data_IF_763419442702
#
_entry.id   IF_763419442702
#
_cell.length_a   1.000
_cell.length_b   1.000
_cell.length_c   1.000
_cell.angle_alpha   90.00
_cell.angle_beta   90.00
_cell.angle_gamma   90.00
#
_symmetry.space_group_name_H-M   'P 1'
#
loop_
_entity.id
_entity.type
_entity.pdbx_description
1 polymer ?
#
# COMPACT_ATOMS: atom_id res chain seq x y z
N UNK A 1 -27.32 7.34 8.98
CA UNK A 1 -26.21 8.35 8.16
C UNK A 1 -25.57 7.56 7.33
N UNK A 2 -24.64 6.40 7.40
CA UNK A 2 -24.03 5.76 6.05
C UNK A 2 -24.76 5.39 5.29
N UNK A 3 -25.72 5.29 5.28
CA UNK A 3 -26.74 4.80 3.86
C UNK A 3 -27.10 6.08 3.18
N UNK A 4 -27.56 6.94 4.02
CA UNK A 4 -27.55 8.11 3.00
C UNK A 4 -26.44 8.59 2.68
N UNK A 5 -25.58 9.12 2.87
CA UNK A 5 -24.35 9.31 2.40
C UNK A 5 -23.70 8.35 1.07
N UNK A 6 -24.78 6.83 1.16
CA UNK A 6 -23.97 6.37 0.01
C UNK A 6 -25.06 6.36 -1.19
N UNK A 7 -26.16 6.88 -0.80
CA UNK A 7 -27.21 7.04 -2.10
C UNK A 7 -27.03 8.20 -2.62
N UNK A 8 -26.07 9.42 -2.01
CA UNK A 8 -26.03 10.58 -2.44
C UNK A 8 -24.47 10.57 -3.25
N UNK A 9 -23.90 9.46 -2.82
CA UNK A 9 -22.77 9.42 -3.13
C UNK A 9 -22.96 8.71 -5.10
N UNK A 10 -23.79 7.33 -4.93
CA UNK A 10 -24.85 7.11 -6.08
C UNK A 10 -24.88 7.63 -7.24
N UNK A 11 -25.51 8.97 -6.75
CA UNK A 11 -26.76 9.81 -7.44
C UNK A 11 -25.80 11.13 -8.41
N UNK A 12 -24.70 11.28 -7.26
CA UNK A 12 -23.37 12.55 -7.75
C UNK A 12 -22.55 11.01 -8.59
N UNK A 13 -22.44 10.42 -8.50
CA UNK A 13 -21.86 9.49 -9.27
C UNK A 13 -22.02 9.60 -10.81
N UNK A 14 -23.99 9.00 -10.90
CA UNK A 14 -24.60 8.67 -12.19
C UNK A 14 -24.69 10.12 -12.80
N UNK A 15 -24.68 11.43 -12.62
CA UNK A 15 -24.98 12.61 -12.73
C UNK A 15 -23.77 13.12 -13.38
N UNK A 16 -22.56 12.94 -12.62
CA UNK A 16 -21.14 13.17 -13.15
C UNK A 16 -21.15 12.27 -14.16
N UNK A 17 -20.99 10.79 -14.22
CA UNK A 17 -21.28 9.68 -15.23
C UNK A 17 -21.85 10.31 -16.50
N UNK A 18 -23.30 10.93 -16.38
CA UNK A 18 -24.25 11.11 -17.76
C UNK A 18 -23.82 12.65 -18.13
N UNK A 19 -23.22 13.75 -17.61
CA UNK A 19 -22.55 14.91 -18.00
C UNK A 19 -21.33 14.87 -18.58
N UNK A 20 -20.01 14.41 -17.67
CA UNK A 20 -19.16 14.64 -17.97
C UNK A 20 -18.22 13.20 -18.88
N UNK A 21 -17.63 13.55 -20.09
CA UNK A 21 -16.97 12.57 -20.70
C UNK A 21 -15.88 12.41 -20.10
N UNK A 22 -14.59 13.26 -19.49
CA UNK A 22 -13.26 12.88 -18.71
C UNK A 22 -13.74 12.53 -16.94
N UNK A 23 -14.68 12.23 -16.56
CA UNK A 23 -14.79 12.20 -15.23
C UNK A 23 -14.90 10.18 -15.27
N UNK A 24 -13.58 9.71 -14.08
CA UNK A 24 -13.37 8.39 -14.39
C UNK A 24 -13.30 7.40 -15.58
N UNK A 25 -12.90 7.99 -16.69
CA UNK A 25 -12.72 7.88 -17.93
C UNK A 25 -11.14 7.09 -18.18
N UNK A 26 -11.01 6.25 -16.99
CA UNK A 26 -9.57 5.66 -17.48
C UNK A 26 -9.66 4.48 -17.95
N UNK A 27 -11.33 3.55 -17.66
CA UNK A 27 -11.01 2.57 -17.90
C UNK A 27 -11.96 1.56 -19.81
N UNK A 28 -10.97 1.11 -19.97
CA UNK A 28 -10.90 0.23 -21.04
C UNK A 28 -12.13 -1.00 -21.47
N UNK A 29 -12.75 -0.63 -22.09
CA UNK A 29 -14.40 -1.29 -21.55
C UNK A 29 -14.44 -2.45 -23.45
N UNK A 30 -15.42 -2.56 -23.54
CA UNK A 30 -15.50 -3.55 -25.02
C UNK A 30 -15.88 -2.24 -25.83
N UNK A 31 -16.83 -1.28 -25.62
CA UNK A 31 -16.87 -0.32 -27.02
C UNK A 31 -15.58 0.96 -27.08
N UNK A 32 -15.00 0.60 -25.77
CA UNK A 32 -13.32 1.14 -26.43
C UNK A 32 -13.15 -0.21 -27.77
N UNK A 33 -12.88 -1.31 -27.24
CA UNK A 33 -12.11 -2.31 -28.45
C UNK A 33 -12.91 -2.59 -29.60
N UNK A 34 -14.30 -1.82 -29.38
CA UNK A 34 -14.92 -1.70 -30.86
C UNK A 34 -14.36 -0.71 -31.93
N UNK A 35 -14.39 0.56 -31.15
CA UNK A 35 -14.09 1.62 -31.61
C UNK A 35 -12.82 1.29 -32.66
N UNK A 36 -11.84 0.59 -31.73
CA UNK A 36 -10.01 0.58 -32.22
C UNK A 36 -10.38 -0.76 -33.76
N UNK A 37 -11.06 -1.63 -33.02
CA UNK A 37 -11.87 -2.61 -34.37
C UNK A 37 -12.14 -1.94 -35.69
N UNK A 38 -13.10 -0.87 -35.35
CA UNK A 38 -13.44 -0.53 -36.74
C UNK A 38 -12.53 0.76 -37.43
N UNK A 39 -11.73 1.38 -36.98
CA UNK A 39 -10.57 2.05 -37.13
C UNK A 39 -9.43 1.16 -37.94
N UNK A 40 -9.10 -0.05 -37.17
CA UNK A 40 -8.58 -1.18 -38.08
C UNK A 40 -9.00 -1.36 -39.18
N UNK A 41 -10.43 -2.20 -39.58
CA UNK A 41 -11.12 -1.89 -40.44
C UNK A 41 -10.66 -0.55 -41.75
N UNK A 42 -10.90 0.54 -41.28
CA UNK A 42 -10.53 1.57 -41.86
C UNK A 42 -9.16 2.10 -42.43
N UNK A 43 -7.92 1.14 -42.01
CA UNK A 43 -6.70 1.57 -42.14
C UNK A 43 -6.68 2.77 -41.42
N UNK A 44 -7.25 2.94 -40.26
CA UNK A 44 -6.91 4.29 -39.41
C UNK A 44 -5.66 4.00 -38.72
N UNK A 45 -4.75 5.10 -37.84
CA UNK A 45 -4.17 4.95 -36.79
C UNK A 45 -4.59 4.42 -35.56
N UNK A 46 -4.53 3.25 -34.93
CA UNK A 46 -4.80 2.45 -33.75
C UNK A 46 -4.22 3.08 -32.56
N UNK A 47 -5.04 2.65 -31.47
CA UNK A 47 -4.51 3.69 -30.01
C UNK A 47 -3.61 1.91 -29.48
N UNK A 48 -4.46 0.89 -29.42
CA UNK A 48 -3.51 -0.69 -29.04
C UNK A 48 -2.24 -0.78 -29.87
N UNK A 49 -1.26 -1.08 -29.57
CA UNK A 49 -1.01 -1.78 -28.33
C UNK A 49 -1.00 -0.21 -27.56
N UNK A 50 -1.09 -0.73 -26.10
CA UNK A 50 -0.73 0.62 -25.23
C UNK A 50 0.43 0.46 -25.00
N UNK A 51 1.19 1.46 -24.85
CA UNK A 51 2.62 1.89 -24.16
C UNK A 51 2.51 1.83 -22.86
N UNK A 52 3.38 1.46 -22.11
CA UNK A 52 4.47 1.06 -20.80
C UNK A 52 3.66 2.09 -20.18
N UNK A 53 3.50 3.66 -20.32
CA UNK A 53 3.28 4.88 -20.23
C UNK A 53 1.56 4.69 -19.37
N UNK A 54 1.30 4.18 -21.22
CA UNK A 54 -0.05 4.25 -20.93
C UNK A 54 -0.80 3.61 -20.46
N UNK A 55 -0.14 2.25 -20.29
CA UNK A 55 -0.75 0.94 -19.30
C UNK A 55 -0.71 1.57 -17.88
N UNK A 56 -0.04 2.69 -17.24
CA UNK A 56 -0.07 3.15 -15.99
C UNK A 56 -1.10 4.32 -15.65
N UNK A 57 -1.48 4.41 -16.87
CA UNK A 57 -3.20 5.79 -16.82
C UNK A 57 -4.43 4.80 -17.05
N UNK A 58 -4.27 4.04 -17.92
CA UNK A 58 -5.33 3.29 -18.65
C UNK A 58 -5.26 2.05 -18.07
N UNK A 59 -6.33 0.95 -17.79
CA UNK A 59 -6.64 -0.44 -17.89
C UNK A 59 -7.57 -0.69 -18.56
N UNK A 60 -7.42 -1.86 -18.79
CA UNK A 60 -9.01 -2.84 -18.88
C UNK A 60 -9.81 -3.35 -17.94
N UNK A 61 -10.99 -3.15 -18.11
CA UNK A 61 -11.91 -3.43 -17.16
C UNK A 61 -11.66 -4.58 -16.50
N UNK A 62 -11.51 -5.80 -16.91
CA UNK A 62 -11.13 -7.13 -16.98
C UNK A 62 -10.01 -7.25 -15.97
N UNK A 63 -8.99 -6.55 -16.00
CA UNK A 63 -7.83 -6.86 -15.46
C UNK A 63 -7.66 -7.00 -14.27
N UNK A 64 -6.66 -7.94 -13.67
CA UNK A 64 -7.02 -8.02 -11.71
C UNK A 64 -5.78 -6.97 -11.61
N UNK A 65 -4.90 -6.11 -11.91
CA UNK A 65 -3.75 -5.57 -11.75
C UNK A 65 -4.50 -3.94 -11.21
N UNK A 66 -3.90 -3.27 -10.45
CA UNK A 66 -4.42 -2.18 -10.21
C UNK A 66 -3.28 -0.78 -10.61
N UNK A 67 -4.28 0.40 -10.51
CA UNK A 67 -3.75 1.39 -11.33
C UNK A 67 -2.79 1.85 -10.14
N UNK A 68 -1.75 2.62 -10.89
CA UNK A 68 -0.93 3.68 -9.80
C UNK A 68 -1.73 4.62 -8.44
N UNK A 69 -2.91 5.04 -9.12
CA UNK A 69 -3.77 5.66 -8.38
C UNK A 69 -4.14 5.06 -7.33
N UNK A 70 -5.00 4.01 -8.15
CA UNK A 70 -6.01 2.77 -6.78
C UNK A 70 -5.07 2.23 -5.78
N UNK A 71 -3.72 2.08 -6.19
CA UNK A 71 -2.74 1.39 -5.51
C UNK A 71 -1.97 2.71 -4.36
N UNK A 72 -2.06 3.62 -4.59
CA UNK A 72 -1.85 4.84 -3.66
C UNK A 72 -3.06 4.85 -2.56
N UNK A 73 -4.11 5.04 -3.13
CA UNK A 73 -5.65 5.12 -2.19
C UNK A 73 -5.65 4.23 -1.34
N UNK A 74 -5.35 2.83 -1.93
CA UNK A 74 -5.07 1.70 -0.97
C UNK A 74 -3.91 1.38 -0.24
N UNK A 75 -3.17 1.68 -0.39
CA UNK A 75 -1.61 1.98 0.59
C UNK A 75 -2.05 3.09 1.51
N UNK A 76 -2.82 4.34 1.27
CA UNK A 76 -3.35 5.33 2.13
C UNK A 76 -4.30 4.61 3.51
N UNK A 77 -4.90 3.71 2.65
CA UNK A 77 -6.20 3.36 3.68
C UNK A 77 -5.29 2.24 4.47
N UNK A 78 -4.73 1.59 4.02
CA UNK A 78 -4.15 0.14 4.57
C UNK A 78 -2.98 0.69 5.61
N UNK A 79 -2.63 2.02 5.31
CA UNK A 79 -1.27 2.43 6.33
C UNK A 79 -2.82 2.83 7.75
N UNK A 80 -3.27 3.81 7.40
CA UNK A 80 -4.51 4.45 8.60
C UNK A 80 -4.73 2.79 9.31
N UNK A 81 -5.11 1.70 8.55
CA UNK A 81 -5.72 0.40 9.33
C UNK A 81 -4.34 -0.29 9.70
N UNK A 82 -3.37 -0.53 9.37
CA UNK A 82 -2.44 -0.51 10.11
C UNK A 82 -2.09 0.04 11.35
N UNK A 83 -2.20 1.15 11.57
CA UNK A 83 -2.04 1.82 12.70
C UNK A 83 -2.57 1.46 13.85
N UNK A 84 -4.23 1.58 13.19
CA UNK A 84 -5.48 1.08 13.80
C UNK A 84 -4.99 -0.42 14.29
N UNK A 85 -4.52 -1.66 13.67
CA UNK A 85 -4.33 -2.57 13.95
C UNK A 85 -3.28 -3.05 15.11
N UNK A 86 -2.70 -2.44 15.11
CA UNK A 86 -1.20 -2.01 16.05
C UNK A 86 -2.00 -1.73 17.48
N UNK A 87 -2.38 -0.73 17.08
CA UNK A 87 -3.07 -0.22 18.34
C UNK A 87 -4.18 -1.03 18.89
N UNK A 88 -5.39 -1.97 18.63
CA UNK A 88 -6.09 -3.42 18.68
C UNK A 88 -5.34 -4.14 19.10
N UNK A 89 -3.88 -4.59 18.71
CA UNK A 89 -2.87 -5.77 19.48
C UNK A 89 -2.88 -5.05 20.21
N UNK A 90 -1.86 -4.35 20.84
CA UNK A 90 -1.31 -3.47 22.06
C UNK A 90 -2.33 -3.52 23.05
N UNK A 91 -3.76 -2.82 22.78
CA UNK A 91 -5.04 -3.11 23.70
C UNK A 91 -4.96 -4.82 24.54
N UNK A 92 -4.85 -5.41 23.16
CA UNK A 92 -5.38 -6.97 23.70
C UNK A 92 -4.10 -7.72 24.49
N UNK A 93 -2.82 -7.13 23.61
CA UNK A 93 -1.73 -7.95 24.44
C UNK A 93 -1.43 -7.47 26.16
N UNK A 94 -2.11 -5.84 26.44
CA UNK A 94 -2.03 -5.51 27.77
C UNK A 94 -3.07 -6.21 28.62
N UNK A 95 -4.15 -6.85 28.17
CA UNK A 95 -5.40 -7.25 28.65
C UNK A 95 -4.71 -8.88 29.20
N UNK A 96 -3.85 -9.38 28.26
CA UNK A 96 -3.33 -10.64 28.18
C UNK A 96 -2.39 -10.49 29.33
N UNK A 97 -1.34 -9.72 29.37
CA UNK A 97 -0.42 -9.64 30.00
C UNK A 97 -1.11 -9.64 31.72
N UNK A 98 -2.26 -8.54 31.76
CA UNK A 98 -2.50 -8.32 32.78
C UNK A 98 -3.55 -9.89 33.60
N UNK A 99 -4.35 -10.04 32.98
CA UNK A 99 -4.68 -11.50 32.98
C UNK A 99 -3.58 -12.35 33.73
N UNK A 100 -1.87 -12.81 33.04
CA UNK A 100 -1.01 -13.38 33.45
C UNK A 100 -0.58 -12.91 34.61
N UNK A 101 -0.23 -11.62 34.27
CA UNK A 101 0.06 -10.76 36.02
C UNK A 101 -0.66 -11.15 37.24
N UNK A 102 -1.85 -10.89 37.53
CA UNK A 102 -2.97 -11.78 38.60
C UNK A 102 -2.83 -12.43 38.79
N UNK A 103 -2.30 -14.00 37.41
CA UNK A 103 -2.55 -15.32 38.21
C UNK A 103 -1.10 -15.69 38.68
N UNK A 104 -0.60 -15.26 38.25
CA UNK A 104 1.17 -15.41 38.85
C UNK A 104 1.01 -14.34 40.33
N UNK A 105 0.42 -13.08 40.47
CA UNK A 105 0.27 -12.93 41.73
C UNK A 105 -0.80 -13.98 42.93
N UNK A 106 -1.54 -14.35 42.51
CA UNK A 106 -2.87 -14.64 42.90
C UNK A 106 -1.85 -16.46 43.26
N UNK A 107 -1.31 -16.89 42.49
CA UNK A 107 -0.55 -18.18 42.54
C UNK A 107 0.61 -18.09 43.58
N UNK A 108 1.35 -16.76 43.72
CA UNK A 108 2.17 -16.72 44.71
C UNK A 108 1.96 -16.57 46.14
N UNK A 109 0.85 -16.13 45.76
CA UNK A 109 -0.31 -15.82 47.24
C UNK A 109 -0.75 -16.33 48.00
N UNK A 110 -0.79 -17.37 47.42
CA UNK A 110 -1.48 -18.64 47.89
C UNK A 110 -0.41 -19.61 48.16
N UNK A 111 0.71 -19.56 47.50
CA UNK A 111 2.15 -20.04 47.91
C UNK A 111 2.30 -19.77 49.37
N UNK A 112 2.65 -18.78 49.48
CA UNK A 112 3.38 -18.16 50.79
C UNK A 112 2.39 -18.08 51.91
N UNK A 113 1.23 -18.23 51.66
CA UNK A 113 0.10 -18.62 53.00
C UNK A 113 0.05 -20.11 53.42
N UNK A 114 0.69 -20.90 52.25
CA UNK A 114 1.02 -22.55 52.86
C UNK A 114 2.43 -22.65 53.49
N UNK A 115 3.28 -21.88 53.40
CA UNK A 115 4.75 -21.96 53.84
C UNK A 115 4.72 -21.26 55.30
N UNK A 116 3.68 -20.13 55.95
CA UNK A 116 3.99 -19.68 57.01
C UNK A 116 3.64 -19.64 57.90
N UNK A 117 2.37 -20.97 57.95
CA UNK A 117 1.76 -21.60 59.19
C UNK A 117 1.74 -22.81 59.57
N UNK A 118 1.77 -23.49 60.54
CA UNK A 118 0.85 -24.04 61.63
C UNK A 118 0.87 -23.07 62.15
N UNK A 119 -1.23 -24.13 62.18
CA UNK A 119 -2.14 -22.84 62.53
C UNK A 119 -2.05 -22.53 64.29
N UNK A 120 -1.92 -22.02 65.07
CA UNK A 120 -1.88 -21.81 66.28
C UNK A 120 -1.13 -22.38 67.64
N UNK A 121 -0.29 -21.99 67.85
CA UNK A 121 0.75 -22.69 68.71
C UNK A 121 0.16 -21.60 70.29
N UNK A 122 -0.54 -22.43 70.96
CA UNK A 122 -0.90 -21.66 72.12
C UNK A 122 0.15 -21.94 73.53
N UNK A 123 1.31 -21.19 73.23
CA UNK A 123 2.11 -21.46 75.10
C UNK A 123 1.55 -21.19 75.94
N UNK A 124 1.53 -21.82 76.51
CA UNK A 124 1.52 -22.10 78.15
C UNK A 124 2.36 -21.65 79.28
N UNK A 125 2.84 -21.20 79.90
CA UNK A 125 4.20 -21.00 80.89
C UNK A 125 3.57 -21.31 82.08
N UNK A 126 3.80 -22.06 83.03
CA UNK A 126 3.36 -22.57 84.17
C UNK A 126 4.49 -22.56 85.33
N UNK A 127 4.32 -21.55 86.48
CA UNK A 127 5.30 -21.76 87.06
C UNK A 127 4.79 -20.51 87.72
N UNK A 128 4.92 -19.95 89.22
CA UNK A 128 5.02 -18.82 89.69
C UNK A 128 6.63 -18.11 90.60
N UNK A 129 6.35 -17.12 89.62
CA UNK A 129 7.62 -16.20 90.07
C UNK A 129 8.07 -15.08 88.77
N UNK A 130 8.37 -13.74 89.00
CA UNK A 130 9.35 -12.66 88.44
C UNK A 130 9.23 -13.24 86.83
N UNK A 131 10.00 -14.26 86.68
CA UNK A 131 10.71 -14.37 85.60
C UNK A 131 9.58 -15.39 84.71
N UNK A 132 8.55 -15.95 85.63
CA UNK A 132 7.91 -16.97 84.52
C UNK A 132 6.64 -15.44 84.33
N UNK A 133 6.44 -14.49 84.86
CA UNK A 133 5.43 -13.07 84.67
C UNK A 133 6.27 -12.38 83.05
N UNK A 134 7.47 -12.61 83.19
CA UNK A 134 8.40 -12.01 81.62
C UNK A 134 7.84 -12.73 80.14
N UNK A 135 8.21 -14.00 80.76
CA UNK A 135 7.91 -14.90 79.43
C UNK A 135 6.40 -14.81 79.26
N UNK A 136 5.10 -15.05 80.26
CA UNK A 136 4.09 -14.52 79.75
C UNK A 136 3.56 -13.14 79.17
N UNK A 137 4.67 -12.11 79.23
CA UNK A 137 4.36 -11.02 78.47
C UNK A 137 5.35 -11.16 77.01
N UNK A 138 6.51 -11.80 76.82
CA UNK A 138 6.77 -12.04 75.63
C UNK A 138 6.15 -12.83 74.54
N UNK A 139 5.34 -14.03 75.46
CA UNK A 139 4.56 -15.17 74.58
C UNK A 139 2.78 -13.77 74.35
N UNK A 140 2.81 -13.25 75.40
CA UNK A 140 1.22 -12.78 74.91
C UNK A 140 1.72 -11.49 73.71
N UNK A 141 2.92 -11.19 73.39
CA UNK A 141 3.35 -10.16 72.28
C UNK A 141 3.21 -11.23 70.64
N UNK A 142 3.96 -12.31 71.26
CA UNK A 142 3.98 -13.07 69.93
C UNK A 142 2.79 -13.79 69.63
N UNK A 143 1.94 -14.16 70.30
CA UNK A 143 0.49 -14.38 70.06
C UNK A 143 -0.04 -13.28 69.64
N UNK A 144 -0.27 -11.81 69.96
CA UNK A 144 -1.39 -10.71 68.85
C UNK A 144 -0.03 -10.48 67.78
N UNK A 145 0.95 -10.98 67.47
CA UNK A 145 1.37 -10.85 66.25
C UNK A 145 1.28 -11.53 65.45
N UNK A 146 1.04 -13.04 65.66
CA UNK A 146 0.58 -14.26 65.23
C UNK A 146 -1.02 -14.18 64.96
N UNK A 147 -1.64 -13.66 65.99
CA UNK A 147 -3.23 -12.86 65.13
C UNK A 147 -3.14 -12.66 63.98
N UNK A 148 -2.49 -10.73 64.63
CA UNK A 148 -2.45 -10.37 63.41
C UNK A 148 -1.63 -10.73 61.74
N UNK A 149 -0.80 -11.26 61.55
CA UNK A 149 -0.47 -12.34 60.44
C UNK A 149 -1.29 -13.04 60.50
N UNK A 150 -2.44 -13.26 60.81
CA UNK A 150 -3.47 -14.53 60.59
C UNK A 150 -4.54 -13.94 60.15
N UNK A 151 -4.80 -12.86 60.26
CA UNK A 151 -5.54 -12.03 59.96
C UNK A 151 -5.74 -11.56 58.86
N UNK A 152 -4.30 -10.71 58.42
CA UNK A 152 -3.41 -10.51 57.12
C UNK A 152 -3.46 -11.69 56.49
N UNK A 153 -3.64 -12.21 56.02
CA UNK A 153 -3.72 -13.50 55.38
C UNK A 153 -3.85 -13.22 53.90
N UNK A 154 -2.66 -13.01 53.08
CA UNK A 154 -2.36 -12.91 51.90
C UNK A 154 -3.60 -13.66 50.91
N UNK A 155 -3.51 -14.81 51.45
CA UNK A 155 -4.41 -15.94 49.85
C UNK A 155 -6.11 -15.33 50.34
N UNK A 156 -6.63 -14.72 51.65
CA UNK A 156 -8.33 -14.05 51.18
C UNK A 156 -8.13 -12.80 50.57
N UNK A 157 -7.11 -11.90 49.99
CA UNK A 157 -7.19 -11.17 49.24
C UNK A 157 -6.35 -11.76 47.94
N UNK A 158 -6.22 -13.02 47.27
CA UNK A 158 -5.89 -13.40 46.40
C UNK A 158 -6.52 -13.35 45.30
N UNK A 159 -6.12 -12.19 44.24
CA UNK A 159 -6.80 -11.94 42.96
C UNK A 159 -7.11 -13.83 42.55
N UNK A 160 -8.67 -13.28 41.65
CA UNK A 160 -9.17 -14.88 40.95
C UNK A 160 -9.62 -13.91 39.69
N UNK A 161 -8.58 -13.85 39.00
CA UNK A 161 -8.95 -13.04 37.49
C UNK A 161 -9.75 -14.28 37.20
N UNK A 162 -10.84 -13.44 36.31
CA UNK A 162 -11.60 -14.45 35.26
C UNK A 162 -10.75 -14.76 33.86
N UNK A 163 -10.73 -15.96 33.65
CA UNK A 163 -10.31 -16.15 32.06
C UNK A 163 -10.75 -15.77 31.16
N UNK A 164 -9.81 -15.13 30.14
CA UNK A 164 -9.97 -13.89 29.07
C UNK A 164 -10.74 -14.70 27.88
N UNK A 165 -11.93 -13.89 27.36
CA UNK A 165 -13.01 -14.08 26.77
C UNK A 165 -12.15 -14.66 25.43
N UNK A 166 -12.02 -15.95 25.27
CA UNK A 166 -11.34 -16.06 23.28
C UNK A 166 -12.25 -15.88 22.19
N UNK A 167 -13.73 -16.14 22.78
CA UNK A 167 -14.80 -15.74 21.82
C UNK A 167 -14.58 -14.05 21.52
N UNK A 168 -14.58 -13.36 22.28
CA UNK A 168 -14.58 -11.74 22.04
C UNK A 168 -13.05 -11.89 21.48
N UNK A 169 -12.27 -12.71 21.35
CA UNK A 169 -10.68 -12.38 20.98
C UNK A 169 -10.80 -12.18 19.26
N UNK A 170 -11.20 -13.68 18.99
CA UNK A 170 -11.57 -14.05 17.83
C UNK A 170 -12.40 -13.31 16.95
N UNK A 171 -13.67 -12.84 17.38
CA UNK A 171 -14.54 -11.98 17.30
C UNK A 171 -13.62 -10.79 16.41
N UNK A 172 -13.02 -10.13 17.63
CA UNK A 172 -11.77 -8.91 16.94
C UNK A 172 -11.06 -9.31 15.84
N UNK A 173 -10.49 -10.19 15.94
CA UNK A 173 -9.69 -10.95 14.92
C UNK A 173 -10.32 -10.85 13.57
N UNK A 174 -11.64 -11.33 13.64
CA UNK A 174 -12.45 -11.84 12.33
C UNK A 174 -12.95 -10.33 11.52
N UNK A 175 -13.34 -9.34 13.01
CA UNK A 175 -13.61 -8.16 12.03
C UNK A 175 -12.10 -7.63 11.44
N UNK A 176 -10.98 -7.35 12.09
CA UNK A 176 -9.55 -6.85 11.92
C UNK A 176 -9.77 -7.75 10.44
N UNK A 177 -9.43 -9.08 10.13
CA UNK A 177 -9.40 -9.54 8.77
C UNK A 177 -10.46 -9.32 7.65
N UNK A 178 -11.38 -8.93 7.97
CA UNK A 178 -12.88 -8.35 7.63
C UNK A 178 -12.78 -6.86 6.60
N UNK A 179 -11.89 -5.88 7.81
CA UNK A 179 -11.34 -4.64 7.44
C UNK A 179 -10.16 -4.63 6.45
N UNK A 180 -9.46 -5.63 6.29
CA UNK A 180 -8.24 -6.23 5.59
C UNK A 180 -8.81 -6.66 4.28
N UNK A 181 -9.61 -7.41 4.32
CA UNK A 181 -10.16 -7.40 2.62
C UNK A 181 -11.13 -6.44 2.28
N UNK A 182 -11.99 -5.90 3.32
CA UNK A 182 -12.66 -4.87 2.77
C UNK A 182 -11.54 -3.69 2.01
N UNK A 183 -10.54 -3.61 2.16
CA UNK A 183 -9.45 -2.34 1.37
C UNK A 183 -8.93 -3.01 0.46
N UNK A 184 -8.96 -4.34 -0.06
CA UNK A 184 -8.41 -5.02 -0.94
C UNK A 184 -9.65 -4.98 -1.92
N UNK A 185 -11.08 -5.70 -1.31
CA UNK A 185 -12.06 -5.10 -2.76
C UNK A 185 -12.40 -3.93 -2.88
N UNK A 186 -12.17 -3.05 -2.12
CA UNK A 186 -12.40 -1.48 -2.72
C UNK A 186 -12.38 -1.33 -4.07
N UNK A 187 -11.17 -0.99 -4.46
CA UNK A 187 -10.90 -1.29 -5.99
C UNK A 187 -11.69 -1.58 -6.69
N UNK A 188 -12.15 -2.99 -6.49
CA UNK A 188 -12.80 -3.88 -7.49
C UNK A 188 -14.42 -3.49 -7.73
N UNK A 189 -14.82 -3.20 -6.26
CA UNK A 189 -16.11 -2.37 -5.91
C UNK A 189 -16.13 -0.88 -6.88
N UNK A 190 -15.12 -0.32 -6.76
CA UNK A 190 -15.26 1.34 -7.69
C UNK A 190 -15.16 0.55 -9.38
N UNK A 191 -14.91 -0.06 -9.84
CA UNK A 191 -14.79 -0.83 -11.16
C UNK A 191 -15.98 -1.07 -11.71
N UNK A 192 -16.92 -2.09 -10.52
CA UNK A 192 -18.38 -2.77 -10.87
C UNK A 192 -19.03 -1.62 -10.95
N UNK A 193 -18.99 -0.89 -10.66
CA UNK A 193 -19.89 0.19 -10.60
C UNK A 193 -20.11 0.87 -12.42
N UNK A 194 -18.46 1.20 -12.90
CA UNK A 194 -18.33 1.49 -14.42
C UNK A 194 -19.34 0.56 -14.91
N UNK A 195 -18.74 -0.88 -14.96
CA UNK A 195 -19.30 -2.40 -15.47
C UNK A 195 -21.26 -1.65 -15.48
N UNK A 196 -21.94 -1.27 -14.48
CA UNK A 196 -23.20 -1.27 -14.12
C UNK A 196 -23.70 0.23 -15.11
N UNK A 197 -22.69 0.92 -14.35
CA UNK A 197 -23.29 2.20 -15.70
C UNK A 197 -22.77 1.89 -17.03
N UNK A 198 -22.36 1.17 -17.82
CA UNK A 198 -21.85 1.10 -18.92
C UNK A 198 -23.04 -0.06 -19.55
N UNK A 199 -23.22 -0.86 -18.25
CA UNK A 199 -24.54 -1.85 -19.14
C UNK A 199 -25.70 -1.32 -19.15
N UNK A 200 -26.17 -0.17 -18.02
CA UNK A 200 -27.42 0.79 -18.01
C UNK A 200 -27.44 1.64 -19.02
N UNK A 201 -26.38 2.07 -19.46
CA UNK A 201 -26.48 3.44 -19.99
C UNK A 201 -25.31 3.13 -21.55
N UNK A 202 -25.43 2.37 -22.51
CA UNK A 202 -24.93 1.98 -23.58
C UNK A 202 -23.96 2.86 -24.90
N UNK A 203 -24.98 3.76 -24.96
CA UNK A 203 -25.01 4.82 -25.55
C UNK A 203 -23.62 6.14 -24.92
N UNK A 204 -24.36 6.20 -23.73
CA UNK A 204 -23.17 6.85 -22.70
C UNK A 204 -21.90 6.77 -23.00
N UNK A 205 -21.85 5.53 -22.43
CA UNK A 205 -20.59 4.75 -22.87
C UNK A 205 -19.85 4.62 -23.86
N UNK A 206 -20.81 4.32 -25.31
CA UNK A 206 -20.16 4.69 -26.60
C UNK A 206 -19.46 6.12 -26.57
N UNK A 207 -20.10 7.17 -26.50
CA UNK A 207 -19.91 8.75 -26.31
C UNK A 207 -18.47 8.91 -25.73
N UNK A 208 -18.15 8.18 -24.47
CA UNK A 208 -17.19 8.32 -23.58
C UNK A 208 -16.11 7.50 -24.12
N UNK A 209 -16.06 6.24 -24.51
CA UNK A 209 -15.04 5.54 -25.15
C UNK A 209 -14.45 5.83 -26.25
N UNK A 210 -15.24 6.82 -26.95
CA UNK A 210 -15.22 7.17 -28.26
C UNK A 210 -14.08 8.61 -27.76
N UNK A 211 -14.71 9.65 -27.12
CA UNK A 211 -13.67 10.68 -26.26
C UNK A 211 -12.92 9.93 -25.87
N UNK A 212 -12.44 9.28 -24.71
CA UNK A 212 -11.29 8.95 -24.14
C UNK A 212 -10.31 8.39 -25.33
N UNK A 213 -10.85 7.91 -26.45
CA UNK A 213 -10.14 7.54 -27.62
C UNK A 213 -9.31 8.49 -28.42
N UNK A 214 -10.34 9.22 -28.57
CA UNK A 214 -9.72 10.43 -29.18
C UNK A 214 -8.53 11.27 -28.46
N UNK A 215 -8.79 11.51 -26.91
CA UNK A 215 -8.08 11.72 -26.03
C UNK A 215 -6.80 11.42 -25.73
N UNK A 216 -6.80 9.93 -26.01
CA UNK A 216 -5.04 9.14 -26.03
C UNK A 216 -4.64 9.37 -27.56
N UNK A 217 -4.91 9.78 -28.32
CA UNK A 217 -4.53 10.32 -29.58
C UNK A 217 -4.03 11.17 -29.39
N UNK A 218 -4.45 12.35 -28.87
CA UNK A 218 -3.96 13.96 -29.10
C UNK A 218 -3.06 14.00 -28.21
N UNK A 219 -2.99 13.03 -26.71
CA UNK A 219 -2.07 13.42 -25.86
C UNK A 219 -0.80 12.46 -26.51
N UNK A 220 -0.73 11.61 -27.32
CA UNK A 220 0.11 11.53 -28.21
C UNK A 220 0.80 12.18 -28.96
N UNK A 221 -0.10 12.48 -29.86
CA UNK A 221 0.30 14.04 -30.66
C UNK A 221 0.83 15.03 -30.00
N UNK A 222 0.37 15.69 -28.73
CA UNK A 222 0.89 16.81 -28.22
C UNK A 222 2.27 16.46 -27.90
N UNK A 223 2.23 15.15 -27.07
CA UNK A 223 3.55 14.73 -26.82
C UNK A 223 4.77 14.36 -27.68
N UNK A 224 4.36 14.23 -28.84
CA UNK A 224 5.82 14.12 -29.91
C UNK A 224 5.80 15.73 -30.49
N UNK A 225 4.75 16.60 -30.83
CA UNK A 225 4.85 17.81 -31.26
C UNK A 225 5.75 18.99 -29.81
N UNK A 226 5.42 18.77 -28.53
CA UNK A 226 6.62 19.30 -27.53
C UNK A 226 7.95 18.47 -27.80
N UNK A 227 8.04 17.42 -27.45
CA UNK A 227 9.26 16.67 -28.08
C UNK A 227 10.33 17.43 -29.05
N UNK A 228 9.54 17.69 -29.98
CA UNK A 228 10.06 18.15 -31.02
C UNK A 228 10.40 19.47 -31.10
N UNK A 229 9.61 20.36 -30.97
CA UNK A 229 9.75 21.68 -30.31
C UNK A 229 11.06 22.23 -29.32
N UNK A 230 10.91 20.98 -27.88
CA UNK A 230 12.07 20.86 -26.91
C UNK A 230 13.46 20.37 -28.07
N UNK A 231 13.88 19.75 -28.79
CA UNK A 231 14.42 19.40 -29.67
C UNK A 231 15.30 20.57 -30.29
N UNK A 232 13.82 21.37 -31.03
CA UNK A 232 14.52 22.33 -32.10
C UNK A 232 14.85 23.59 -31.15
N UNK A 233 14.50 23.31 -29.87
CA UNK A 233 15.23 24.68 -29.16
C UNK A 233 16.54 24.49 -28.56
N UNK A 234 16.80 22.95 -28.11
CA UNK A 234 18.21 22.75 -28.11
C UNK A 234 19.48 22.29 -28.88
N UNK A 235 19.08 22.41 -30.29
CA UNK A 235 19.60 22.63 -31.47
C UNK A 235 19.93 23.72 -32.11
N UNK A 236 19.12 24.90 -31.54
CA UNK A 236 19.12 26.25 -31.46
C UNK A 236 20.59 26.96 -30.70
N UNK A 237 20.45 25.74 -29.39
CA UNK A 237 21.56 27.00 -28.39
C UNK A 237 22.83 25.77 -28.32
N UNK A 238 24.07 26.49 -28.74
CA UNK A 238 25.46 25.88 -28.50
C UNK A 238 25.98 26.03 -26.97
N UNK A 239 25.38 26.71 -26.16
CA UNK A 239 25.85 27.03 -24.80
C UNK A 239 24.76 26.89 -24.22
N UNK A 240 24.27 25.20 -23.82
CA UNK A 240 23.35 24.81 -22.74
C UNK A 240 23.65 25.28 -21.27
N UNK A 241 22.37 26.12 -20.59
CA UNK A 241 21.90 25.93 -19.14
C UNK A 241 20.89 24.96 -19.15
N UNK A 242 21.25 24.53 -17.78
CA UNK A 242 20.40 23.20 -17.50
C UNK A 242 19.27 23.58 -17.43
N UNK A 243 17.82 22.48 -18.37
CA UNK A 243 16.80 23.03 -17.85
C UNK A 243 16.28 22.45 -16.60
N UNK A 244 15.25 23.57 -16.16
CA UNK A 244 14.83 23.50 -15.23
C UNK A 244 14.01 21.73 -14.60
N UNK A 245 13.67 20.87 -16.23
CA UNK A 245 13.64 19.66 -15.15
C UNK A 245 14.82 19.00 -14.60
N UNK A 246 16.05 19.22 -15.46
CA UNK A 246 16.68 19.02 -14.49
C UNK A 246 17.15 19.10 -13.42
N UNK A 247 17.18 20.76 -13.13
CA UNK A 247 17.13 20.75 -11.30
C UNK A 247 15.81 19.99 -10.91
N UNK A 248 15.17 19.87 -11.18
CA UNK A 248 13.48 18.72 -10.51
C UNK A 248 13.61 17.46 -10.34
N UNK A 249 14.80 17.09 -11.55
CA UNK A 249 15.28 15.80 -11.27
C UNK A 249 16.06 15.20 -10.56
N UNK A 250 17.36 16.37 -9.80
CA UNK A 250 18.02 16.73 -9.10
C UNK A 250 17.42 16.79 -7.98
N UNK A 251 16.60 17.41 -7.57
CA UNK A 251 16.20 17.52 -6.30
C UNK A 251 14.85 16.32 -5.87
N UNK A 252 14.30 16.02 -6.00
CA UNK A 252 13.53 14.60 -6.70
C UNK A 252 14.56 13.36 -5.88
N UNK A 253 15.95 13.30 -6.51
CA UNK A 253 17.00 12.17 -6.22
C UNK A 253 16.96 12.21 -4.86
N UNK A 254 16.64 12.96 -3.86
CA UNK A 254 16.99 13.28 -2.22
C UNK A 254 16.45 12.79 -1.12
N UNK A 255 15.01 11.40 -1.79
CA UNK A 255 14.27 10.90 -0.65
C UNK A 255 15.55 9.27 -0.55
N UNK A 256 16.32 9.89 0.35
CA UNK A 256 17.52 8.89 1.31
C UNK A 256 16.83 7.81 1.47
N UNK A 257 15.96 7.61 2.01
CA UNK A 257 14.95 6.02 2.88
C UNK A 257 14.66 5.16 1.36
N UNK A 258 14.65 5.55 -0.12
CA UNK A 258 14.60 4.78 -0.80
C UNK A 258 16.11 3.65 -1.39
N UNK A 259 16.91 4.37 -1.02
CA UNK A 259 18.53 3.56 -1.52
C UNK A 259 18.80 2.95 -0.49
N UNK A 260 18.74 2.54 0.40
CA UNK A 260 18.91 1.85 1.42
C UNK A 260 17.92 0.06 1.37
N UNK A 261 16.99 -0.17 0.55
CA UNK A 261 16.46 -1.39 0.70
C UNK A 261 16.63 -1.86 -0.79
N UNK A 262 16.68 -1.35 -1.78
CA UNK A 262 17.15 -1.63 -3.14
C UNK A 262 18.62 -1.81 -3.93
N UNK A 263 19.11 -2.79 -3.67
CA UNK A 263 20.26 -3.06 -3.88
C UNK A 263 20.71 -2.98 -5.11
N UNK A 264 22.02 -1.88 -5.57
CA UNK A 264 22.84 -1.22 -6.48
C UNK A 264 22.75 -2.54 -7.62
N UNK A 265 21.61 -2.10 -8.55
CA UNK A 265 21.55 -2.78 -10.05
C UNK A 265 20.80 -1.69 -10.65
N UNK A 266 21.77 -0.79 -11.16
CA UNK A 266 21.40 -0.02 -11.67
C UNK A 266 20.60 -0.30 -13.43
N UNK A 267 19.66 -0.58 -13.50
CA UNK A 267 18.92 -0.94 -15.02
C UNK A 267 19.15 0.39 -15.68
N UNK A 268 19.42 -0.13 -17.07
CA UNK A 268 19.72 0.28 -18.39
C UNK A 268 18.37 1.07 -17.92
N UNK A 269 17.64 2.43 -17.87
CA UNK A 269 16.90 3.03 -18.48
C UNK A 269 16.50 4.20 -19.73
N UNK A 270 15.41 4.01 -20.95
CA UNK A 270 14.98 4.76 -21.53
C UNK A 270 14.73 6.32 -20.94
N UNK A 271 15.73 6.71 -22.02
CA UNK A 271 15.40 8.49 -21.77
C UNK A 271 14.03 9.48 -21.80
N UNK A 272 13.54 8.87 -22.61
CA UNK A 272 11.60 8.99 -23.12
C UNK A 272 11.12 8.56 -21.74
N UNK A 273 10.57 7.20 -21.74
CA UNK A 273 9.87 6.59 -20.82
C UNK A 273 10.00 6.48 -19.47
N UNK A 274 11.84 6.11 -19.20
CA UNK A 274 11.76 5.99 -17.31
C UNK A 274 11.89 4.72 -17.49
N UNK A 275 11.11 3.48 -18.01
CA UNK A 275 11.01 1.95 -17.75
C UNK A 275 12.93 1.41 -18.13
N UNK A 276 12.41 0.68 -17.23
CA UNK A 276 13.87 -0.27 -17.13
C UNK A 276 14.02 -1.32 -18.34
N UNK A 277 15.17 -0.88 -19.04
CA UNK A 277 15.62 -1.95 -19.88
C UNK A 277 16.21 -3.11 -20.18
N UNK A 278 15.36 -3.85 -20.55
CA UNK A 278 16.41 -5.28 -20.32
C UNK A 278 17.55 -5.12 -21.31
N UNK A 279 18.89 -5.84 -20.53
CA UNK A 279 20.47 -6.12 -21.29
C UNK A 279 20.07 -6.08 -22.78
N UNK A 280 19.41 -6.66 -23.68
CA UNK A 280 19.06 -6.48 -25.14
C UNK A 280 18.30 -6.07 -25.80
N UNK A 281 17.14 -5.33 -25.46
CA UNK A 281 16.11 -5.05 -25.95
C UNK A 281 16.09 -3.47 -25.64
N UNK A 282 16.96 -2.34 -26.18
CA UNK A 282 16.99 -1.48 -26.09
C UNK A 282 18.02 -0.66 -27.27
N UNK A 283 17.73 0.39 -27.96
CA UNK A 283 18.19 0.79 -29.34
C UNK A 283 19.34 2.23 -28.82
N UNK A 284 20.24 2.14 -29.15
CA UNK A 284 21.54 3.13 -28.28
C UNK A 284 21.49 4.10 -29.61
N UNK A 285 21.47 5.14 -29.75
CA UNK A 285 22.06 6.01 -30.87
C UNK A 285 24.04 5.66 -31.08
N UNK A 286 24.14 5.73 -32.28
CA UNK A 286 25.20 5.29 -33.22
C UNK A 286 27.08 6.27 -32.82
N UNK A 287 26.06 7.78 -33.09
CA UNK A 287 27.50 9.07 -32.13
C UNK A 287 28.15 8.39 -31.23
N UNK A 288 28.75 8.40 -31.48
CA UNK A 288 30.29 8.04 -30.11
C UNK A 288 30.47 9.17 -29.03
N UNK A 289 29.36 10.02 -29.07
CA UNK A 289 29.41 10.79 -28.00
C UNK A 289 28.07 11.10 -26.89
N UNK A 290 26.86 10.15 -27.86
CA UNK A 290 25.92 10.07 -27.35
C UNK A 290 25.30 9.02 -26.62
N UNK A 291 24.85 9.71 -25.09
CA UNK A 291 24.70 8.52 -24.79
C UNK A 291 22.75 8.01 -24.82
N UNK A 292 22.09 8.37 -25.48
CA UNK A 292 20.81 8.22 -26.18
C UNK A 292 20.26 6.94 -25.82
N UNK A 293 19.67 6.14 -25.09
CA UNK A 293 19.23 5.17 -25.22
C UNK A 293 17.62 4.88 -25.30
N UNK A 294 16.87 4.56 -25.84
CA UNK A 294 15.65 4.28 -26.08
C UNK A 294 14.92 2.49 -25.81
N UNK A 295 13.72 2.54 -25.41
CA UNK A 295 12.55 1.30 -25.46
C UNK A 295 12.54 1.29 -27.24
N UNK A 296 12.16 0.49 -27.82
CA UNK A 296 11.70 -0.04 -29.04
C UNK A 296 10.20 1.07 -29.52
N UNK A 297 9.59 0.93 -28.58
CA UNK A 297 8.10 1.97 -28.76
C UNK A 297 8.54 3.14 -28.72
N UNK A 298 9.52 3.98 -27.75
CA UNK A 298 10.07 5.00 -27.80
C UNK A 298 11.05 5.49 -28.89
N UNK A 299 11.77 4.49 -29.99
CA UNK A 299 12.13 4.74 -30.68
C UNK A 299 11.37 4.67 -32.04
N UNK A 300 10.37 4.27 -31.92
CA UNK A 300 9.06 4.40 -33.36
C UNK A 300 8.67 5.58 -33.44
N UNK A 301 8.13 5.93 -31.85
CA UNK A 301 7.55 7.11 -31.66
C UNK A 301 8.11 8.47 -32.04
N UNK A 302 9.74 8.54 -32.09
CA UNK A 302 10.90 9.95 -32.33
C UNK A 302 11.06 9.71 -33.98
N UNK A 303 10.46 9.00 -34.35
CA UNK A 303 10.52 9.33 -36.05
C UNK A 303 11.99 8.21 -36.34
N UNK A 304 12.57 7.16 -35.67
CA UNK A 304 13.94 7.14 -36.30
C UNK A 304 15.06 8.19 -35.30
N UNK A 305 14.77 9.17 -35.20
CA UNK A 305 15.75 10.55 -35.02
C UNK A 305 15.99 10.52 -33.02
N UNK A 306 17.64 10.62 -32.68
CA UNK A 306 17.70 10.83 -31.55
C UNK A 306 17.53 12.20 -30.99
N UNK A 307 16.89 12.05 -29.52
CA UNK A 307 16.45 13.37 -28.86
C UNK A 307 18.00 13.50 -28.74
N UNK A 308 18.90 13.19 -28.26
CA UNK A 308 20.22 13.73 -27.71
C UNK A 308 20.87 14.70 -28.82
N UNK A 309 21.06 13.99 -29.68
CA UNK A 309 21.70 14.59 -30.81
C UNK A 309 20.91 15.12 -32.21
N UNK A 310 19.98 14.53 -32.05
CA UNK A 310 18.98 15.00 -34.01
C UNK A 310 19.61 14.41 -34.81
N UNK A 311 20.12 13.18 -34.87
CA UNK A 311 20.58 12.26 -36.03
C UNK A 311 19.67 11.22 -36.26
N UNK A 312 19.43 10.88 -37.42
CA UNK A 312 18.50 9.34 -37.52
C UNK A 312 19.59 8.04 -37.08
N UNK A 313 19.07 7.52 -35.85
CA UNK A 313 19.50 6.44 -35.86
C UNK A 313 18.91 4.96 -36.69
N UNK A 314 20.02 4.59 -37.67
CA UNK A 314 19.58 3.86 -38.93
C UNK A 314 19.87 2.25 -37.55
N UNK A 315 18.67 1.97 -37.93
CA UNK A 315 18.49 0.05 -37.45
C UNK A 315 19.14 -0.57 -38.34
N UNK A 316 20.11 -1.33 -38.04
CA UNK A 316 20.80 -2.04 -39.18
C UNK A 316 19.78 -3.23 -39.18
N UNK A 317 19.17 -3.63 -39.74
CA UNK A 317 17.98 -4.68 -40.73
C UNK A 317 18.22 -4.34 -41.80
N UNK A 318 19.07 -4.54 -42.43
CA UNK A 318 19.46 -4.78 -43.65
C UNK A 318 20.17 -6.36 -43.97
N UNK A 319 18.75 -7.60 -43.75
CA UNK A 319 18.96 -8.61 -44.03
C UNK A 319 18.81 -8.65 -45.76
N UNK A 320 20.69 -9.23 -45.71
CA UNK A 320 21.20 -10.33 -47.10
C UNK A 320 19.78 -11.00 -47.55
N UNK A 321 19.20 -9.62 -48.85
CA UNK A 321 18.78 -10.84 -49.57
C UNK A 321 19.81 -10.23 -50.99
N UNK A 322 20.39 -10.68 -51.79
CA UNK A 322 20.89 -10.40 -52.93
C UNK A 322 21.60 -12.15 -53.04
N UNK A 323 20.38 -12.82 -53.37
CA UNK A 323 20.99 -14.75 -54.44
C UNK A 323 22.36 -14.24 -55.68
N UNK A 324 23.62 -15.23 -54.62
CA UNK A 324 23.83 -15.60 -56.12
C UNK A 324 23.74 -16.63 -56.77
N UNK A 325 23.81 -16.50 -58.29
CA UNK A 325 23.50 -17.33 -59.37
C UNK A 325 22.14 -17.36 -60.42
#
# INVERSE_FOLDING_TARGET
>A
MCVFFVILRSIHYKTNYLSRDDYDNCYIGQEFYAVDKRRESMQLPRVLPLTRREQNCYIPLTSLYLLRQERLRVARNAFFLFLSTIQIAAIVSVDYCLYWLLTIVGQASRKQTEIHLPSMFKIHVIGNGTIADMYRRIVAVIEASARLADYLRPAKCAPDPPAPDYVRYCQIGFLLVSAWAFIVLEPYGLRVRQLIMAGYYPERARERATWLYNDILLKRETFVKLVLKQMAADLGDPTGKPTWLDVIRAKTNHYWLSRMVLGSHHPVRCILCGSDLARDDYVRCFRPQCSGMYCYECFLEIQHVCWMCGDPILTGDSSDESLER
#
